data_IF_904260238785
#
_entry.id   IF_904260238785
#
_cell.length_a   1.000
_cell.length_b   1.000
_cell.length_c   1.000
_cell.angle_alpha   90.00
_cell.angle_beta   90.00
_cell.angle_gamma   90.00
#
_symmetry.space_group_name_H-M   'P 1'
#
loop_
_entity.id
_entity.type
_entity.pdbx_description
1 polymer ?
#
# COMPACT_ATOMS: atom_id res chain seq x y z
N UNK A 1 10.22 5.48 -22.84
CA UNK A 1 9.27 5.18 -23.25
C UNK A 1 7.59 4.82 -22.79
N UNK A 2 8.18 3.89 -21.59
CA UNK A 2 7.37 3.42 -20.62
C UNK A 2 7.09 4.96 -19.86
N UNK A 3 7.96 4.88 -19.06
CA UNK A 3 7.97 5.83 -17.58
C UNK A 3 7.33 7.46 -18.34
N UNK A 4 8.00 7.92 -19.40
CA UNK A 4 7.49 9.03 -20.21
C UNK A 4 5.44 9.11 -20.33
N UNK A 5 5.47 8.05 -21.00
CA UNK A 5 4.13 8.01 -21.47
C UNK A 5 3.18 7.93 -20.13
N UNK A 6 3.63 7.22 -18.96
CA UNK A 6 3.12 7.15 -17.78
C UNK A 6 2.75 8.44 -17.75
N UNK A 7 3.91 9.49 -16.97
CA UNK A 7 4.14 10.72 -16.81
C UNK A 7 3.28 11.52 -18.08
N UNK A 8 3.24 11.34 -19.03
CA UNK A 8 2.31 12.31 -20.36
C UNK A 8 1.01 12.34 -19.74
N UNK A 9 0.48 10.72 -19.33
CA UNK A 9 -1.53 10.44 -18.97
C UNK A 9 -1.27 11.12 -17.56
N UNK A 10 -0.25 10.98 -16.63
CA UNK A 10 -0.36 11.89 -15.61
C UNK A 10 -0.49 13.23 -15.60
N UNK A 11 0.35 14.09 -16.35
CA UNK A 11 0.28 15.51 -16.88
C UNK A 11 -1.52 15.61 -17.30
N UNK A 12 -2.12 14.68 -18.21
CA UNK A 12 -2.88 15.10 -18.56
C UNK A 12 -4.21 15.10 -17.48
N UNK A 13 -3.96 14.24 -16.49
CA UNK A 13 -5.16 13.61 -15.93
C UNK A 13 -5.36 15.14 -14.81
N UNK A 14 -3.92 15.60 -14.72
CA UNK A 14 -3.55 17.06 -14.01
C UNK A 14 -4.55 18.09 -14.42
N UNK A 15 -4.35 18.21 -15.86
CA UNK A 15 -4.48 19.36 -16.67
C UNK A 15 -5.97 19.36 -16.93
N UNK A 16 -6.84 18.44 -16.57
CA UNK A 16 -8.59 18.46 -16.47
C UNK A 16 -9.24 17.94 -15.38
N UNK A 17 -8.52 17.41 -14.19
CA UNK A 17 -8.96 17.17 -12.85
C UNK A 17 -8.64 18.45 -11.66
N UNK A 18 -9.42 19.09 -11.05
CA UNK A 18 -9.45 19.88 -10.16
C UNK A 18 -8.59 19.24 -9.19
N UNK A 19 -7.47 19.85 -9.04
CA UNK A 19 -6.67 19.00 -7.84
C UNK A 19 -7.29 18.61 -6.31
N UNK A 20 -7.87 19.94 -6.22
CA UNK A 20 -9.33 19.64 -4.92
C UNK A 20 -9.88 17.96 -4.86
N UNK A 21 -10.10 17.44 -6.45
CA UNK A 21 -11.11 16.39 -6.95
C UNK A 21 -10.26 15.36 -7.35
N UNK A 22 -8.91 15.27 -7.36
CA UNK A 22 -8.16 14.34 -7.21
C UNK A 22 -6.94 13.86 -6.20
N UNK A 23 -7.05 12.47 -6.56
CA UNK A 23 -5.90 11.99 -5.45
C UNK A 23 -5.18 11.15 -6.58
N UNK A 24 -3.66 10.87 -6.70
CA UNK A 24 -2.96 10.01 -7.42
C UNK A 24 -2.31 8.90 -6.36
N UNK A 25 -2.09 7.80 -6.49
CA UNK A 25 -1.69 6.34 -5.98
C UNK A 25 -0.78 6.06 -6.84
N UNK A 26 0.32 5.60 -6.52
CA UNK A 26 1.03 4.72 -7.13
C UNK A 26 1.15 3.41 -6.44
N UNK A 27 1.61 2.02 -7.23
CA UNK A 27 1.55 0.69 -6.60
C UNK A 27 2.75 0.75 -7.04
N UNK A 28 3.11 0.12 -5.97
CA UNK A 28 4.59 -0.20 -5.88
C UNK A 28 4.77 -2.11 -5.44
N UNK A 29 4.18 -2.65 -6.55
CA UNK A 29 4.35 -4.18 -5.85
C UNK A 29 5.03 -5.03 -6.98
N UNK A 30 5.89 -4.72 -8.11
CA UNK A 30 6.66 -4.88 -8.77
C UNK A 30 8.09 -5.29 -8.14
N UNK A 31 7.97 -3.60 -7.38
CA UNK A 31 9.00 -3.24 -6.87
C UNK A 31 9.40 -4.51 -5.52
N UNK A 32 8.51 -4.85 -4.65
CA UNK A 32 8.44 -5.50 -3.52
C UNK A 32 9.19 -6.93 -3.82
N UNK A 33 8.63 -7.24 -5.04
CA UNK A 33 9.06 -8.98 -5.78
C UNK A 33 10.43 -8.85 -6.11
N UNK A 34 10.93 -7.77 -6.43
CA UNK A 34 12.55 -7.49 -6.44
C UNK A 34 13.28 -7.44 -4.80
N UNK A 35 12.62 -6.89 -4.17
CA UNK A 35 13.22 -7.19 -2.87
C UNK A 35 13.28 -8.01 -1.82
N UNK A 36 12.29 -9.10 -2.36
CA UNK A 36 11.98 -10.13 -2.09
C UNK A 36 12.52 -11.28 -2.58
N UNK A 37 13.35 -11.06 -3.69
CA UNK A 37 14.01 -12.06 -4.58
C UNK A 37 13.22 -13.38 -5.39
N UNK A 38 11.84 -12.55 -5.53
CA UNK A 38 11.02 -13.42 -6.39
C UNK A 38 10.50 -13.02 -7.81
N UNK A 39 10.92 -11.67 -8.20
CA UNK A 39 10.73 -11.11 -9.50
C UNK A 39 11.25 -12.34 -10.35
N UNK A 40 9.96 -12.38 -11.54
CA UNK A 40 10.23 -13.35 -12.64
C UNK A 40 11.64 -12.96 -13.45
N UNK A 41 11.90 -12.11 -13.67
CA UNK A 41 13.67 -11.69 -13.73
C UNK A 41 13.92 -10.45 -13.17
N UNK A 42 15.57 -10.76 -13.39
CA UNK A 42 15.86 -9.52 -12.77
C UNK A 42 16.06 -8.23 -12.89
N UNK A 43 16.51 -7.47 -12.06
CA UNK A 43 16.30 -6.37 -12.11
C UNK A 43 17.90 -5.87 -12.96
N UNK A 44 17.11 -4.69 -14.03
CA UNK A 44 18.01 -4.41 -14.88
C UNK A 44 18.48 -2.91 -14.39
N UNK A 45 18.97 -2.78 -13.26
CA UNK A 45 19.71 -1.71 -12.17
C UNK A 45 20.25 -2.17 -10.73
N UNK A 46 21.41 -2.02 -10.68
CA UNK A 46 21.46 -1.77 -9.38
C UNK A 46 22.38 -1.00 -8.34
N UNK A 47 22.58 -0.55 -7.43
CA UNK A 47 21.81 -1.46 -6.31
C UNK A 47 20.36 -1.19 -6.41
N UNK A 48 19.56 -2.86 -6.23
CA UNK A 48 17.96 -2.66 -6.47
C UNK A 48 17.43 -1.72 -5.59
N UNK A 49 17.47 -2.00 -4.42
CA UNK A 49 16.80 -0.91 -4.43
C UNK A 49 17.09 0.17 -3.91
N UNK A 50 17.98 1.21 -4.22
CA UNK A 50 18.23 2.26 -4.67
C UNK A 50 17.80 2.55 -5.96
N UNK A 51 17.56 1.73 -6.68
CA UNK A 51 17.57 2.07 -8.08
C UNK A 51 15.90 1.89 -7.85
N UNK A 52 14.82 1.37 -7.37
CA UNK A 52 13.49 1.12 -7.06
C UNK A 52 13.24 2.47 -6.22
N UNK A 53 14.14 2.92 -5.42
CA UNK A 53 13.31 4.08 -4.44
C UNK A 53 13.47 5.73 -5.96
N UNK A 54 14.81 5.42 -6.28
CA UNK A 54 15.22 6.46 -7.27
C UNK A 54 13.91 6.55 -8.11
N UNK A 55 13.12 5.48 -8.67
CA UNK A 55 12.01 5.65 -9.68
C UNK A 55 10.94 6.28 -8.80
N UNK A 56 10.93 5.61 -7.83
CA UNK A 56 9.32 5.84 -6.91
C UNK A 56 9.86 7.26 -6.52
N UNK A 57 10.41 8.06 -6.41
CA UNK A 57 10.74 9.12 -5.54
C UNK A 57 10.51 10.43 -6.97
N UNK A 58 10.87 9.93 -8.43
CA UNK A 58 10.69 10.69 -9.50
C UNK A 58 9.10 10.73 -9.56
N UNK A 59 8.49 9.66 -9.23
CA UNK A 59 6.94 9.54 -10.07
C UNK A 59 6.38 10.33 -8.95
N UNK A 60 6.64 10.33 -7.65
CA UNK A 60 6.45 10.73 -6.39
C UNK A 60 6.42 12.63 -6.91
N UNK A 61 7.68 12.83 -7.29
CA UNK A 61 7.75 14.33 -7.73
C UNK A 61 7.04 14.77 -9.01
N UNK A 62 6.62 14.19 -9.69
CA UNK A 62 5.46 14.48 -10.65
C UNK A 62 4.13 14.99 -10.55
N UNK A 63 3.42 14.77 -9.40
CA UNK A 63 2.52 14.91 -8.97
C UNK A 63 2.90 16.47 -8.50
N UNK A 64 1.66 17.01 -8.95
CA UNK A 64 1.41 18.42 -8.60
C UNK A 64 1.91 18.66 -7.15
N UNK A 65 1.84 19.38 -6.62
CA UNK A 65 2.02 19.74 -4.41
C UNK A 65 0.68 19.46 -4.10
N UNK A 66 -0.16 20.26 -5.04
CA UNK A 66 -1.88 20.50 -4.60
C UNK A 66 -2.38 19.20 -4.89
N UNK A 67 -2.31 18.30 -5.61
CA UNK A 67 -2.81 16.88 -5.76
C UNK A 67 -2.55 15.59 -4.62
N UNK A 68 -3.50 15.68 -3.84
CA UNK A 68 -2.69 14.65 -2.69
C UNK A 68 -2.31 13.17 -3.38
N UNK A 69 -1.48 12.77 -3.07
CA UNK A 69 -0.32 11.70 -3.29
C UNK A 69 -0.13 10.37 -2.28
N UNK A 70 -0.90 9.04 -2.61
CA UNK A 70 -0.12 7.93 -1.83
C UNK A 70 0.80 6.94 -2.54
N UNK A 71 1.27 5.89 -1.31
CA UNK A 71 1.74 4.77 -1.87
C UNK A 71 0.79 3.40 -1.77
N UNK A 72 0.89 2.43 -2.67
CA UNK A 72 0.10 1.53 -2.01
C UNK A 72 1.44 0.20 -2.40
N UNK A 73 2.08 -0.43 -1.36
CA UNK A 73 2.66 -0.99 -1.16
C UNK A 73 2.38 -2.75 -1.09
N UNK A 74 2.57 -3.70 -2.19
CA UNK A 74 1.30 -4.45 -2.13
C UNK A 74 2.56 -5.78 -2.69
N UNK A 75 2.26 -7.10 -2.47
CA UNK A 75 3.18 -8.37 -3.08
C UNK A 75 2.44 -8.67 -4.20
N UNK A 76 2.00 -8.14 -4.99
CA UNK A 76 0.76 -8.38 -6.25
C UNK A 76 -0.53 -9.51 -5.98
N UNK A 77 -1.59 -9.46 -6.73
CA UNK A 77 -2.14 -10.54 -6.42
C UNK A 77 -2.50 -11.24 -8.02
N UNK A 78 -2.31 -12.73 -8.31
CA UNK A 78 -2.07 -13.38 -9.09
C UNK A 78 -3.52 -14.19 -8.89
N UNK A 79 -4.59 -13.85 -8.81
CA UNK A 79 -5.86 -15.34 -8.66
C UNK A 79 -5.28 -15.27 -7.63
N UNK A 80 -5.40 -14.99 -6.10
CA UNK A 80 -5.75 -15.16 -4.68
C UNK A 80 -4.61 -16.20 -3.92
N UNK A 81 -3.42 -15.59 -5.10
CA UNK A 81 -1.81 -15.88 -4.62
C UNK A 81 -0.82 -15.14 -4.67
N UNK A 82 -0.05 -14.39 -3.52
CA UNK A 82 0.83 -13.42 -3.67
C UNK A 82 2.06 -14.38 -4.66
N UNK A 83 2.70 -13.24 -5.34
CA UNK A 83 4.39 -13.84 -5.67
C UNK A 83 4.99 -14.06 -4.41
N UNK A 84 4.58 -13.59 -2.89
CA UNK A 84 5.62 -14.34 -2.10
C UNK A 84 4.30 -13.89 -0.73
N UNK A 85 4.58 -14.81 0.26
CA UNK A 85 3.86 -15.20 1.38
C UNK A 85 5.17 -13.87 2.15
N UNK A 86 5.03 -12.77 2.32
CA UNK A 86 5.52 -12.19 3.19
C UNK A 86 6.18 -13.18 4.77
N UNK A 87 7.10 -12.78 5.45
CA UNK A 87 7.39 -13.51 6.59
C UNK A 87 6.90 -12.52 7.64
N UNK A 88 7.26 -10.99 7.28
CA UNK A 88 6.70 -10.03 7.98
C UNK A 88 6.45 -8.60 7.06
N UNK A 89 6.21 -7.83 7.95
CA UNK A 89 5.85 -6.53 7.55
C UNK A 89 7.35 -5.62 7.19
N UNK A 90 8.68 -5.81 7.47
CA UNK A 90 9.50 -5.32 7.53
C UNK A 90 10.09 -4.52 6.22
N UNK A 91 10.11 -5.76 5.19
CA UNK A 91 10.52 -4.45 3.54
C UNK A 91 9.72 -3.41 3.40
N UNK A 92 8.09 -4.34 3.85
CA UNK A 92 6.82 -2.68 3.64
C UNK A 92 7.54 -1.81 4.48
N UNK A 93 7.66 -1.73 5.60
CA UNK A 93 8.09 -0.41 6.72
C UNK A 93 9.42 0.33 6.16
N UNK A 94 10.26 -0.45 5.53
CA UNK A 94 11.56 -0.41 4.74
C UNK A 94 11.16 0.70 3.85
N UNK A 95 10.52 0.02 3.01
CA UNK A 95 10.20 0.77 1.55
C UNK A 95 9.49 2.06 1.84
N UNK A 96 8.58 2.12 2.77
CA UNK A 96 7.45 3.07 2.82
C UNK A 96 8.75 3.92 3.93
N UNK A 97 9.49 3.84 4.62
CA UNK A 97 10.12 5.09 5.93
C UNK A 97 10.82 5.65 4.46
N UNK A 98 11.84 5.02 3.84
CA UNK A 98 12.51 5.34 2.15
C UNK A 98 12.17 6.49 1.66
N UNK A 99 10.85 5.67 1.05
CA UNK A 99 9.89 6.73 0.19
C UNK A 99 9.39 7.89 1.18
N UNK A 100 8.97 8.32 2.35
CA UNK A 100 8.72 8.91 3.01
C UNK A 100 9.73 10.12 3.44
N UNK A 101 10.99 9.32 3.57
CA UNK A 101 11.85 10.13 3.72
C UNK A 101 12.53 10.88 2.93
N UNK A 102 12.42 10.19 1.30
CA UNK A 102 13.12 10.81 0.43
C UNK A 102 12.05 11.48 -0.71
N UNK A 103 11.24 11.66 -0.38
CA UNK A 103 10.31 12.27 -1.31
C UNK A 103 9.96 14.17 -1.27
N UNK A 104 10.08 14.67 -2.34
CA UNK A 104 10.54 16.31 -1.75
C UNK A 104 9.02 17.02 -1.66
N UNK A 105 8.08 16.26 -1.24
CA UNK A 105 6.47 16.60 -1.65
C UNK A 105 5.90 15.78 -0.45
N UNK A 106 4.65 16.79 0.11
CA UNK A 106 4.31 15.92 1.07
C UNK A 106 3.69 14.78 0.55
N UNK A 107 3.67 13.23 1.28
CA UNK A 107 2.85 12.08 0.76
C UNK A 107 1.62 12.00 2.26
N UNK A 108 0.73 12.20 1.16
CA UNK A 108 -0.40 12.14 2.07
C UNK A 108 -1.12 10.67 3.10
N UNK A 109 -0.82 9.82 2.22
CA UNK A 109 -1.12 8.68 2.63
C UNK A 109 0.01 7.36 2.10
N UNK A 110 0.19 5.88 3.09
CA UNK A 110 1.05 5.05 2.70
C UNK A 110 0.14 4.14 3.11
N UNK A 111 -0.28 3.05 2.14
CA UNK A 111 -0.70 1.18 2.35
C UNK A 111 -0.17 0.49 2.18
N UNK A 112 -0.26 -0.59 3.40
CA UNK A 112 0.71 -0.98 3.76
C UNK A 112 -0.48 -3.04 3.11
N UNK A 113 0.04 -3.60 2.38
CA UNK A 113 -0.75 -4.87 2.38
C UNK A 113 -0.87 -5.93 3.25
N UNK A 114 -1.57 -6.95 4.00
CA UNK A 114 -1.72 -7.90 4.95
C UNK A 114 -2.43 -8.65 4.39
N UNK A 115 -1.62 -10.15 4.52
CA UNK A 115 -2.27 -11.53 3.56
C UNK A 115 -3.45 -12.13 4.43
N UNK A 116 -4.61 -12.56 4.30
CA UNK A 116 -5.40 -12.96 5.16
C UNK A 116 -5.18 -13.57 6.65
N UNK A 117 -4.36 -14.38 5.64
CA UNK A 117 -3.31 -15.59 7.26
C UNK A 117 -2.97 -14.66 8.27
N UNK A 118 -2.54 -13.95 8.11
CA UNK A 118 -1.63 -12.87 9.09
C UNK A 118 -2.11 -12.51 10.16
N UNK A 119 -2.80 -12.76 11.14
CA UNK A 119 -3.05 -12.38 12.55
C UNK A 119 -1.86 -12.34 13.71
N UNK A 120 -0.59 -12.88 13.37
CA UNK A 120 0.22 -13.09 14.35
C UNK A 120 1.46 -12.04 14.77
N UNK A 121 1.76 -11.48 15.94
CA UNK A 121 2.38 -10.69 16.43
C UNK A 121 3.62 -10.65 15.96
N UNK A 122 3.78 -11.60 15.72
CA UNK A 122 5.67 -11.31 14.61
C UNK A 122 5.45 -10.56 13.45
N UNK A 123 4.15 -10.99 12.28
CA UNK A 123 3.91 -10.65 11.66
C UNK A 123 4.04 -8.93 11.01
N UNK A 124 3.39 -8.18 12.50
CA UNK A 124 2.96 -6.61 12.49
C UNK A 124 3.92 -6.20 13.39
N UNK A 125 5.05 -6.83 14.05
CA UNK A 125 6.37 -6.66 14.76
C UNK A 125 7.49 -5.03 14.62
N UNK A 126 7.73 -6.06 12.68
CA UNK A 126 8.43 -4.43 12.09
C UNK A 126 7.32 -3.06 11.90
N UNK A 127 6.39 -3.07 12.01
CA UNK A 127 5.71 -1.38 12.22
C UNK A 127 6.15 -0.54 13.23
N UNK A 128 6.57 -0.75 14.08
CA UNK A 128 7.00 -0.10 15.18
C UNK A 128 8.34 0.71 14.75
N UNK A 129 8.47 0.59 13.93
CA UNK A 129 9.62 1.83 13.31
C UNK A 129 9.41 2.22 12.05
N UNK A 130 8.07 2.49 11.33
CA UNK A 130 7.18 3.45 10.56
C UNK A 130 7.31 4.61 11.02
N UNK A 131 8.06 5.74 10.34
CA UNK A 131 8.06 7.00 10.71
C UNK A 131 7.15 7.58 9.63
N UNK A 132 6.04 8.02 10.26
CA UNK A 132 4.68 8.59 9.53
C UNK A 132 4.74 9.84 9.34
N UNK A 133 5.35 10.64 10.32
CA UNK A 133 5.44 12.22 10.32
C UNK A 133 3.81 12.50 10.32
N UNK A 134 3.13 12.94 9.64
CA UNK A 134 2.15 13.27 9.31
C UNK A 134 0.97 12.35 8.15
N UNK A 135 1.87 11.70 7.72
CA UNK A 135 1.38 10.62 6.61
C UNK A 135 0.32 9.71 7.29
N UNK A 136 -1.20 9.71 6.39
CA UNK A 136 -1.46 8.54 7.20
C UNK A 136 -1.62 7.38 6.87
N UNK A 137 -1.62 6.41 7.56
CA UNK A 137 -1.56 4.84 7.92
C UNK A 137 -3.07 4.35 7.23
N UNK A 138 -2.69 2.71 6.50
CA UNK A 138 -3.75 2.41 6.13
C UNK A 138 -3.11 1.03 6.39
N UNK A 139 -3.80 -0.08 6.61
CA UNK A 139 -3.57 -1.72 6.26
C UNK A 139 -4.44 -2.50 5.73
N UNK A 140 -3.96 -3.00 4.86
CA UNK A 140 -5.01 -4.03 4.27
C UNK A 140 -5.65 -4.58 4.68
N UNK A 141 -6.60 -4.80 6.24
CA UNK A 141 -7.17 -6.35 6.98
C UNK A 141 -8.27 -6.47 6.16
N UNK A 142 -9.19 -5.99 5.39
CA UNK A 142 -10.85 -6.30 4.94
C UNK A 142 -10.24 -7.22 4.11
N UNK A 143 -11.11 -8.39 4.01
CA UNK A 143 -11.02 -9.90 3.44
C UNK A 143 -12.49 -10.29 3.32
N UNK A 144 -12.94 -10.46 2.07
CA UNK A 144 -14.33 -11.16 2.42
C UNK A 144 -14.67 -11.94 2.86
N UNK A 145 -15.58 -11.93 3.70
CA UNK A 145 -16.30 -13.10 4.78
C UNK A 145 -15.54 -13.16 6.07
N UNK A 146 -15.06 -12.20 6.39
CA UNK A 146 -13.96 -12.44 7.30
C UNK A 146 -13.93 -10.83 8.23
N UNK A 147 -15.01 -11.18 8.70
CA UNK A 147 -15.24 -10.42 10.20
C UNK A 147 -14.31 -10.29 11.20
N UNK A 148 -14.39 -12.03 11.69
CA UNK A 148 -13.73 -11.94 12.92
C UNK A 148 -11.97 -11.75 12.94
N UNK A 149 -11.65 -12.39 12.00
CA UNK A 149 -10.20 -12.30 11.71
C UNK A 149 -9.74 -11.00 11.46
N UNK A 150 -10.37 -10.36 10.60
CA UNK A 150 -10.32 -8.65 10.55
C UNK A 150 -10.23 -7.96 12.14
N UNK A 151 -11.32 -8.81 12.66
CA UNK A 151 -11.07 -7.93 14.17
C UNK A 151 -9.73 -8.13 14.63
N UNK A 152 -9.32 -10.07 14.23
CA UNK A 152 -8.12 -10.02 15.03
C UNK A 152 -6.54 -9.68 14.78
N UNK A 153 -6.65 -9.23 13.22
CA UNK A 153 -5.44 -8.57 12.32
C UNK A 153 -5.55 -7.24 12.88
N UNK A 154 -6.66 -6.60 12.98
CA UNK A 154 -6.51 -4.77 13.89
C UNK A 154 -6.24 -4.86 15.19
N UNK A 155 -6.78 -5.75 16.23
CA UNK A 155 -5.74 -5.89 17.67
C UNK A 155 -5.12 -6.00 17.56
N UNK A 156 -4.17 -7.27 16.67
CA UNK A 156 -2.51 -7.48 16.81
C UNK A 156 -1.73 -6.09 15.93
N UNK A 157 -2.56 -5.71 14.91
CA UNK A 157 -1.60 -4.66 14.47
C UNK A 157 -1.38 -3.70 15.84
N UNK A 158 -2.32 -3.52 16.20
CA UNK A 158 -2.61 -2.09 17.25
C UNK A 158 -1.80 -2.28 18.27
N UNK A 159 -1.35 -3.18 18.67
CA UNK A 159 0.01 -3.54 19.63
C UNK A 159 0.87 -3.11 18.80
N UNK A 160 1.35 -2.44 17.70
CA UNK A 160 2.42 -2.30 17.31
C UNK A 160 2.86 -0.84 16.51
N UNK A 161 0.88 -0.15 15.88
CA UNK A 161 1.18 0.65 15.39
C UNK A 161 -0.18 1.43 16.30
N UNK A 162 -0.22 3.20 16.26
CA UNK A 162 -1.08 3.42 16.73
C UNK A 162 -2.50 3.55 15.91
N UNK A 163 -2.77 4.85 15.55
CA UNK A 163 -3.80 4.81 14.61
C UNK A 163 -3.45 4.68 13.09
N UNK A 164 -4.65 3.82 12.67
CA UNK A 164 -4.83 3.54 11.36
C UNK A 164 -6.25 3.04 10.83
N UNK A 165 -5.97 3.64 9.36
CA UNK A 165 -7.12 2.98 8.56
C UNK A 165 -7.45 1.91 8.18
N UNK A 166 -8.51 1.37 7.66
CA UNK A 166 -8.19 0.19 6.97
C UNK A 166 -8.56 0.27 5.61
N UNK A 167 -8.26 -0.93 4.63
CA UNK A 167 -8.46 -1.36 3.61
C UNK A 167 -8.33 -2.84 3.20
N UNK A 168 -8.99 -2.55 1.84
CA UNK A 168 -8.49 -4.28 1.55
C UNK A 168 -7.38 -4.49 0.81
N UNK A 169 -6.67 -5.84 1.31
CA UNK A 169 -5.17 -5.95 0.93
C UNK A 169 -4.70 -5.63 -0.41
N UNK A 170 -5.46 -5.35 -1.87
CA UNK A 170 -5.00 -5.20 -2.88
C UNK A 170 -6.62 -4.82 -3.69
N UNK A 171 -6.40 -4.32 -4.82
CA UNK A 171 -7.51 -3.60 -5.60
C UNK A 171 -8.50 -4.63 -5.66
N UNK A 172 -9.94 -4.23 -5.94
CA UNK A 172 -11.16 -5.25 -6.05
C UNK A 172 -10.98 -5.91 -7.47
N UNK A 173 -10.43 -5.58 -8.65
CA UNK A 173 -10.80 -5.69 -9.88
C UNK A 173 -10.96 -7.04 -10.33
N UNK A 174 -10.66 -7.73 -9.56
CA UNK A 174 -11.41 -9.94 -9.58
C UNK A 174 -12.10 -10.16 -8.83
N UNK A 175 -12.95 -9.20 -7.62
CA UNK A 175 -13.77 -9.87 -6.46
C UNK A 175 -15.27 -9.69 -7.32
N UNK A 176 -15.98 -10.47 -7.16
CA UNK A 176 -17.33 -10.80 -7.54
C UNK A 176 -17.72 -9.40 -6.61
N UNK A 177 -19.13 -9.39 -7.23
CA UNK A 177 -20.31 -8.56 -6.33
C UNK A 177 -20.69 -8.95 -4.46
N UNK A 178 -20.76 -10.65 -5.02
CA UNK A 178 -20.95 -10.81 -3.49
C UNK A 178 -19.61 -10.75 -2.47
N UNK A 179 -18.12 -10.55 -2.68
CA UNK A 179 -17.42 -10.41 -2.02
C UNK A 179 -17.06 -8.78 -2.01
N UNK A 180 -17.57 -7.72 -2.62
CA UNK A 180 -17.53 -7.04 -2.32
C UNK A 180 -18.71 -6.29 -1.04
N UNK A 181 -19.74 -6.80 -1.88
CA UNK A 181 -20.56 -6.45 -0.72
C UNK A 181 -20.14 -7.11 0.65
N UNK A 182 -19.66 -8.31 0.78
CA UNK A 182 -19.10 -8.66 2.28
C UNK A 182 -17.78 -7.73 2.97
N UNK A 183 -16.82 -7.21 2.14
CA UNK A 183 -16.02 -6.43 2.19
C UNK A 183 -16.66 -5.15 2.90
N UNK A 184 -17.64 -4.78 2.17
CA UNK A 184 -18.09 -3.33 2.66
C UNK A 184 -19.19 -3.58 3.68
N UNK A 185 -19.59 -4.81 3.86
CA UNK A 185 -20.22 -4.94 5.41
C UNK A 185 -19.08 -5.43 7.11
N UNK A 186 -18.15 -5.99 6.65
CA UNK A 186 -17.07 -6.46 7.26
C UNK A 186 -17.09 -4.93 7.31
N UNK A 187 -15.94 -3.62 6.65
CA UNK A 187 -15.84 -2.65 6.84
C UNK A 187 -16.85 -1.40 8.15
N UNK A 188 -17.81 -1.80 7.39
CA UNK A 188 -18.92 -1.35 8.57
C UNK A 188 -19.23 -1.53 9.60
N UNK A 189 -18.87 -3.01 10.09
CA UNK A 189 -19.06 -3.68 11.34
C UNK A 189 -17.98 -3.81 12.23
N UNK A 190 -16.60 -3.45 11.26
CA UNK A 190 -15.10 -3.00 12.41
C UNK A 190 -14.99 -1.85 12.70
N UNK A 191 -15.56 -0.73 11.55
CA UNK A 191 -15.08 1.08 11.71
C UNK A 191 -16.38 1.51 12.51
N UNK A 192 -17.36 1.03 13.05
CA UNK A 192 -18.54 1.24 14.00
C UNK A 192 -17.92 2.10 15.32
N UNK A 193 -18.39 3.46 15.55
CA UNK A 193 -18.38 3.99 16.83
C UNK A 193 -18.92 3.08 17.85
N UNK A 194 -17.72 2.45 18.93
CA UNK A 194 -18.48 1.89 19.86
C UNK A 194 -19.24 2.91 20.60
N UNK A 195 -20.69 2.48 20.97
CA UNK A 195 -21.67 3.18 21.96
C UNK A 195 -21.27 2.98 23.12
#
# INVERSE_FOLDING_TARGET
MYEESLLAALGRIQDHIPAGDLAVQWDVAQELAYLEDVASRPAWFIPVKDGILQRVLRLAAAVDESVALGFHLCYGDLGQKHFVEPTDTAVLVDVGNASLKGATRPVDWIHLAVPKSRADAAYFAPLKQLELGTTEFYLGLLHPEDEEGTRERVKAASEFVGTFGLATECGLGRSSQAELDSILRVAKSVTAPRI
#
